data_IF_134473714783
#
_entry.id   IF_134473714783
#
_cell.length_a   1.000
_cell.length_b   1.000
_cell.length_c   1.000
_cell.angle_alpha   90.00
_cell.angle_beta   90.00
_cell.angle_gamma   90.00
#
_symmetry.space_group_name_H-M   'P 1'
#
loop_
_entity.id
_entity.type
_entity.pdbx_description
1 polymer ?
#
# COMPACT_ATOMS: atom_id res chain seq x y z
N UNK A 1 -23.27 -12.55 -2.83
CA UNK A 1 -22.43 -11.72 -3.53
C UNK A 1 -22.62 -11.04 -4.44
N UNK A 2 -22.47 -10.03 -4.70
CA UNK A 2 -23.52 -9.30 -5.84
C UNK A 2 -22.22 -9.59 -7.19
N UNK A 3 -22.85 -9.94 -8.63
CA UNK A 3 -22.13 -10.44 -9.42
C UNK A 3 -21.08 -9.85 -9.98
N UNK A 4 -20.79 -8.55 -9.82
CA UNK A 4 -20.10 -7.25 -9.94
C UNK A 4 -18.53 -6.81 -8.75
N UNK A 5 -18.72 -7.27 -7.96
CA UNK A 5 -16.99 -7.18 -7.03
C UNK A 5 -15.73 -7.65 -8.03
N UNK A 6 -15.10 -6.97 -8.62
CA UNK A 6 -14.15 -7.47 -9.06
C UNK A 6 -12.89 -7.33 -8.03
N UNK A 7 -12.30 -8.42 -7.79
CA UNK A 7 -11.21 -8.40 -7.13
C UNK A 7 -10.12 -8.19 -7.58
N UNK A 8 -9.52 -7.86 -8.91
CA UNK A 8 -8.47 -7.70 -9.44
C UNK A 8 -8.95 -7.21 -10.84
N UNK A 9 -8.41 -5.81 -11.03
CA UNK A 9 -8.17 -5.58 -12.10
C UNK A 9 -6.66 -4.77 -12.94
N UNK A 10 -6.37 -4.87 -14.12
CA UNK A 10 -4.96 -5.12 -14.49
C UNK A 10 -5.47 -4.16 -16.17
N UNK A 11 -4.37 -3.03 -16.12
CA UNK A 11 -4.77 -1.73 -17.53
C UNK A 11 -3.28 -2.00 -17.49
N UNK A 12 -2.89 -2.32 -18.92
CA UNK A 12 -1.75 -2.05 -19.58
C UNK A 12 -1.80 -1.22 -20.75
N UNK A 13 -1.07 0.21 -20.48
CA UNK A 13 -1.02 1.17 -21.20
C UNK A 13 0.56 1.47 -21.99
N UNK A 14 0.20 1.71 -23.00
CA UNK A 14 1.52 2.14 -23.95
C UNK A 14 1.23 3.18 -24.43
N UNK A 15 2.54 4.04 -24.29
CA UNK A 15 2.78 5.54 -24.62
C UNK A 15 3.63 5.70 -25.88
N UNK A 16 2.92 6.54 -26.99
CA UNK A 16 3.65 6.92 -28.35
C UNK A 16 5.21 7.37 -28.10
N UNK A 17 5.72 7.75 -27.18
CA UNK A 17 6.99 8.04 -26.80
C UNK A 17 7.34 6.78 -26.79
N UNK A 18 6.91 5.33 -26.76
CA UNK A 18 7.75 4.22 -26.47
C UNK A 18 7.56 4.11 -24.93
N UNK A 19 7.16 4.36 -23.98
CA UNK A 19 7.07 4.28 -22.43
C UNK A 19 5.88 3.09 -22.28
N UNK A 20 5.90 2.62 -21.08
CA UNK A 20 4.52 1.70 -20.60
C UNK A 20 4.25 2.06 -19.18
N UNK A 21 2.75 1.79 -19.24
CA UNK A 21 2.76 1.75 -17.94
C UNK A 21 1.00 0.49 -17.33
N UNK A 22 1.14 -0.07 -16.38
CA UNK A 22 0.70 -1.03 -15.65
C UNK A 22 -0.01 -0.28 -14.10
N UNK A 23 -1.40 -0.34 -14.83
CA UNK A 23 -2.44 -0.15 -13.42
C UNK A 23 -2.75 -1.25 -13.09
N UNK A 24 -2.57 -1.81 -11.61
CA UNK A 24 -2.97 -3.27 -10.62
C UNK A 24 -4.07 -2.09 -9.82
N UNK A 25 -5.42 -2.88 -9.57
CA UNK A 25 -6.59 -2.61 -8.69
C UNK A 25 -7.39 -3.92 -8.20
N UNK A 26 -6.69 -3.99 -6.84
CA UNK A 26 -7.31 -4.90 -6.26
C UNK A 26 -7.86 -4.54 -4.83
N UNK A 27 -9.44 -5.18 -4.93
CA UNK A 27 -9.90 -5.29 -3.42
C UNK A 27 -9.18 -4.85 -2.71
N UNK A 28 -9.36 -4.16 -1.33
CA UNK A 28 -8.92 -3.90 0.06
C UNK A 28 -9.71 -5.32 0.43
N UNK A 29 -10.53 -5.84 0.22
CA UNK A 29 -10.93 -6.68 1.11
C UNK A 29 -10.03 -7.99 1.24
N UNK A 30 -9.29 -8.32 0.72
CA UNK A 30 -8.59 -9.66 -0.07
C UNK A 30 -7.20 -9.35 0.25
N UNK A 31 -7.01 -8.24 0.00
CA UNK A 31 -5.47 -7.27 0.00
C UNK A 31 -5.23 -6.50 0.26
N UNK A 32 -4.09 -6.25 1.40
CA UNK A 32 -3.39 -5.24 1.99
C UNK A 32 -2.19 -4.37 0.84
N UNK A 33 -1.69 -3.27 1.32
CA UNK A 33 -0.72 -2.90 0.50
C UNK A 33 0.23 -3.93 0.13
N UNK A 34 0.72 -4.60 1.67
CA UNK A 34 1.89 -5.53 1.65
C UNK A 34 1.50 -6.77 0.63
N UNK A 35 0.51 -7.46 0.58
CA UNK A 35 -0.07 -8.68 -0.35
C UNK A 35 0.18 -8.02 -1.60
N UNK A 36 -0.58 -6.97 -2.44
CA UNK A 36 -0.38 -6.28 -3.65
C UNK A 36 0.86 -6.19 -3.87
N UNK A 37 1.87 -5.28 -3.56
CA UNK A 37 3.26 -5.46 -4.00
C UNK A 37 3.71 -7.00 -3.78
N UNK A 38 3.74 -7.76 -2.99
CA UNK A 38 4.15 -9.17 -3.18
C UNK A 38 3.47 -9.64 -4.25
N UNK A 39 2.10 -10.06 -4.82
CA UNK A 39 1.55 -10.13 -5.97
C UNK A 39 2.50 -9.67 -6.97
N UNK A 40 2.58 -8.12 -6.93
CA UNK A 40 3.06 -7.50 -8.25
C UNK A 40 4.80 -8.23 -8.11
N UNK A 41 5.55 -8.24 -7.71
CA UNK A 41 6.89 -8.55 -7.04
C UNK A 41 6.47 -10.26 -7.91
N UNK A 42 5.73 -11.45 -8.02
CA UNK A 42 5.57 -12.73 -7.70
C UNK A 42 5.24 -12.62 -9.55
N UNK A 43 4.40 -11.60 -9.74
CA UNK A 43 4.11 -11.22 -11.13
C UNK A 43 5.08 -11.33 -12.09
N UNK A 44 6.14 -10.17 -11.63
CA UNK A 44 7.29 -9.94 -12.60
C UNK A 44 8.47 -11.17 -12.45
N UNK A 45 8.61 -11.76 -11.42
CA UNK A 45 9.37 -12.65 -11.16
C UNK A 45 9.02 -13.77 -11.86
N UNK A 46 7.75 -14.31 -11.95
CA UNK A 46 7.48 -15.34 -13.14
C UNK A 46 7.33 -15.02 -14.70
N UNK A 47 7.39 -14.05 -14.88
CA UNK A 47 7.40 -13.20 -16.06
C UNK A 47 8.53 -13.40 -16.71
N UNK A 48 9.46 -13.04 -15.60
CA UNK A 48 10.85 -13.09 -16.04
C UNK A 48 11.76 -14.86 -16.52
N UNK A 49 10.66 -15.63 -15.77
CA UNK A 49 11.26 -17.25 -15.73
C UNK A 49 12.12 -17.55 -13.92
N UNK A 50 11.93 -16.42 -13.21
CA UNK A 50 12.48 -16.57 -11.99
C UNK A 50 11.76 -17.90 -11.22
N UNK A 51 12.53 -18.79 -10.76
CA UNK A 51 12.17 -19.71 -9.67
C UNK A 51 11.86 -19.55 -8.11
N UNK A 52 12.12 -18.39 -7.84
CA UNK A 52 11.65 -18.12 -6.19
C UNK A 52 10.59 -17.47 -6.05
N UNK A 53 9.36 -18.29 -6.05
CA UNK A 53 8.20 -17.57 -5.95
C UNK A 53 7.55 -17.45 -4.63
N UNK A 54 7.46 -16.40 -4.13
CA UNK A 54 6.63 -16.56 -2.56
C UNK A 54 5.76 -17.43 -2.53
N UNK A 55 5.78 -17.97 -1.57
CA UNK A 55 5.01 -19.06 -1.06
C UNK A 55 3.66 -18.46 -0.48
N UNK A 56 2.61 -17.88 -1.07
CA UNK A 56 1.45 -17.41 -0.58
C UNK A 56 0.62 -18.14 -0.08
N UNK A 57 0.02 -18.24 1.48
CA UNK A 57 -0.95 -18.77 1.85
C UNK A 57 -2.38 -18.13 2.08
N UNK A 58 -3.23 -18.56 1.84
CA UNK A 58 -4.36 -18.43 2.09
C UNK A 58 -5.62 -18.78 3.76
N UNK A 59 -4.78 -18.27 4.27
CA UNK A 59 -4.51 -18.99 6.23
C UNK A 59 -5.29 -18.40 6.74
N UNK A 60 -6.30 -16.96 6.17
CA UNK A 60 -7.15 -16.02 7.01
C UNK A 60 -8.24 -16.55 7.95
N UNK A 61 -8.54 -17.33 7.82
CA UNK A 61 -9.35 -18.41 8.66
C UNK A 61 -8.73 -19.13 9.92
N UNK A 62 -7.81 -19.61 9.22
CA UNK A 62 -7.10 -20.33 10.26
C UNK A 62 -6.35 -19.18 11.44
N UNK A 63 -5.63 -17.77 11.11
CA UNK A 63 -5.02 -17.03 11.67
C UNK A 63 -5.93 -15.95 12.82
N UNK A 64 -6.98 -15.95 11.77
CA UNK A 64 -8.31 -14.89 12.07
C UNK A 64 -9.35 -15.84 12.31
N UNK A 65 -9.41 -16.28 12.88
CA UNK A 65 -11.09 -17.43 13.45
C UNK A 65 -11.89 -16.49 13.16
N UNK A 66 -13.19 -16.66 12.35
CA UNK A 66 -14.46 -16.03 12.32
C UNK A 66 -14.46 -15.59 13.67
N UNK A 67 -15.07 -13.92 14.01
CA UNK A 67 -16.02 -13.39 15.07
C UNK A 67 -17.00 -12.69 14.25
N UNK A 68 -17.83 -12.57 15.62
CA UNK A 68 -19.16 -11.83 14.61
C UNK A 68 -19.05 -10.13 14.80
N UNK A 69 -19.08 -10.10 13.34
CA UNK A 69 -18.84 -8.78 12.71
C UNK A 69 -19.95 -7.51 12.25
N UNK A 70 -21.47 -8.34 13.29
CA UNK A 70 -22.31 -7.35 12.87
C UNK A 70 -22.27 -5.93 13.85
N UNK A 71 -22.76 -5.12 12.84
CA UNK A 71 -22.18 -3.80 12.91
C UNK A 71 -21.15 -3.15 12.37
N UNK A 72 -20.31 -3.72 12.26
CA UNK A 72 -19.18 -3.24 10.78
C UNK A 72 -20.10 -3.26 9.62
N UNK A 73 -19.69 -1.48 9.67
CA UNK A 73 -19.88 -1.40 8.43
C UNK A 73 -18.73 -0.90 7.51
N UNK A 74 -18.35 -1.95 6.80
CA UNK A 74 -17.34 -2.11 5.46
C UNK A 74 -17.01 -0.89 4.65
N UNK A 75 -17.89 0.01 4.27
CA UNK A 75 -18.10 0.65 3.31
C UNK A 75 -17.65 2.13 3.39
N UNK A 76 -16.72 2.24 3.30
CA UNK A 76 -16.28 3.97 2.79
C UNK A 76 -16.46 4.32 2.19
N UNK A 77 -17.36 5.09 1.61
CA UNK A 77 -18.07 5.97 0.19
C UNK A 77 -16.97 6.22 0.09
N UNK A 78 -16.54 6.26 -1.56
CA UNK A 78 -15.91 7.63 -2.46
C UNK A 78 -16.78 8.98 -2.41
N UNK A 79 -16.22 9.81 -1.75
CA UNK A 79 -16.12 10.73 -1.89
C UNK A 79 -16.05 11.80 -3.50
N UNK A 80 -17.03 12.51 -3.97
CA UNK A 80 -16.56 12.56 -5.24
C UNK A 80 -16.43 14.35 -4.68
N UNK A 81 -15.25 14.29 -4.12
CA UNK A 81 -15.00 15.58 -3.82
C UNK A 81 -13.50 16.48 -5.03
N UNK A 82 -13.97 17.59 -5.24
CA UNK A 82 -12.55 17.70 -6.55
C UNK A 82 -11.62 17.90 -5.31
N UNK A 83 -10.47 16.92 -5.18
CA UNK A 83 -9.24 16.47 -4.78
C UNK A 83 -8.24 16.60 -6.01
N UNK A 84 -7.18 17.46 -5.53
CA UNK A 84 -6.16 17.62 -6.17
C UNK A 84 -4.95 16.95 -5.44
N UNK A 85 -4.44 15.67 -6.12
CA UNK A 85 -3.23 15.17 -5.69
C UNK A 85 -1.92 15.38 -6.41
N UNK A 86 -1.07 16.12 -5.24
CA UNK A 86 -0.02 16.78 -5.29
C UNK A 86 1.10 15.83 -4.29
N UNK A 87 2.52 15.82 -5.18
CA UNK A 87 3.59 14.92 -5.15
C UNK A 87 4.67 15.71 -4.59
N UNK A 88 4.33 15.88 -2.64
CA UNK A 88 5.87 16.69 -2.30
C UNK A 88 6.81 15.40 -2.14
N UNK A 89 8.57 15.78 -2.62
CA UNK A 89 9.19 14.84 -1.94
C UNK A 89 10.25 15.31 -1.24
N UNK A 90 10.49 14.49 -0.49
CA UNK A 90 11.77 14.52 0.69
C UNK A 90 13.10 13.66 0.50
N UNK A 91 13.66 14.43 0.75
CA UNK A 91 15.43 14.07 0.54
C UNK A 91 15.25 13.17 1.97
N UNK A 92 16.38 12.14 2.07
CA UNK A 92 17.03 11.83 2.77
C UNK A 92 17.14 12.74 4.10
N UNK A 93 18.26 13.82 3.71
CA UNK A 93 18.76 14.67 4.37
C UNK A 93 17.40 15.57 5.41
N UNK A 94 17.07 15.78 4.64
CA UNK A 94 15.58 16.65 5.22
C UNK A 94 14.83 15.36 5.97
N UNK A 95 14.60 14.43 5.95
CA UNK A 95 13.62 13.53 7.38
C UNK A 95 14.91 13.23 7.94
N UNK A 96 16.23 13.21 7.89
CA UNK A 96 16.77 13.16 9.18
C UNK A 96 16.75 14.83 9.78
N UNK A 97 16.94 15.39 9.01
CA UNK A 97 16.74 17.15 10.22
C UNK A 97 15.31 17.30 10.72
N UNK A 98 14.04 16.74 10.39
CA UNK A 98 13.28 16.50 10.96
C UNK A 98 13.17 15.47 12.24
N UNK A 99 13.55 14.17 12.11
CA UNK A 99 14.01 13.15 13.35
C UNK A 99 14.80 14.14 13.98
N UNK A 100 15.92 15.10 13.61
CA UNK A 100 16.78 15.59 14.81
C UNK A 100 15.82 16.90 15.99
N UNK A 101 15.01 17.39 14.50
CA UNK A 101 14.04 18.20 15.21
C UNK A 101 13.05 18.02 16.49
N UNK A 102 12.55 16.62 16.41
CA UNK A 102 11.93 16.27 17.12
C UNK A 102 12.62 15.29 18.59
N UNK A 103 13.52 14.80 18.47
CA UNK A 103 14.76 14.26 18.96
C UNK A 103 14.81 15.54 20.41
N UNK A 104 15.72 16.39 19.66
CA UNK A 104 15.97 17.77 20.87
C UNK A 104 15.28 18.26 21.49
N UNK A 105 13.62 17.96 20.85
CA UNK A 105 12.42 18.58 21.77
C UNK A 105 12.42 17.59 23.09
N UNK A 106 12.43 16.80 23.16
CA UNK A 106 12.31 15.71 23.73
C UNK A 106 13.50 14.74 24.71
N UNK A 107 14.05 15.10 25.47
CA UNK A 107 15.39 14.45 25.31
C UNK A 107 15.33 13.07 26.00
N UNK A 108 14.45 12.76 26.62
CA UNK A 108 13.91 11.37 27.37
C UNK A 108 13.48 10.87 26.71
N UNK A 109 13.03 10.22 25.17
CA UNK A 109 12.29 9.83 24.06
C UNK A 109 13.28 9.53 22.58
N UNK A 110 13.18 8.12 22.86
CA UNK A 110 13.90 7.34 21.36
C UNK A 110 13.80 8.11 20.10
N UNK A 111 14.97 8.22 19.16
CA UNK A 111 14.87 9.21 17.98
C UNK A 111 13.39 8.47 16.98
N UNK A 112 12.59 9.23 16.45
CA UNK A 112 11.67 8.27 15.94
C UNK A 112 12.54 7.61 14.57
N UNK A 113 11.56 7.21 13.98
CA UNK A 113 11.77 6.11 12.78
C UNK A 113 11.32 7.80 11.40
N UNK A 114 11.96 7.15 10.38
CA UNK A 114 11.71 7.72 8.94
C UNK A 114 10.23 8.65 8.85
N UNK A 115 9.54 7.08 9.36
CA UNK A 115 7.83 6.84 9.04
C UNK A 115 6.99 7.98 10.06
N UNK A 116 7.26 7.59 11.29
CA UNK A 116 7.01 8.70 11.97
C UNK A 116 7.20 9.86 11.92
N UNK A 117 8.60 10.35 11.93
CA UNK A 117 9.04 11.93 11.79
C UNK A 117 8.43 12.30 10.76
N UNK A 118 8.42 11.85 9.69
CA UNK A 118 7.65 12.63 8.37
C UNK A 118 5.88 12.68 8.70
N UNK A 119 5.31 11.59 8.73
CA UNK A 119 4.30 11.25 9.50
C UNK A 119 3.47 12.54 10.46
N UNK A 120 4.07 13.09 10.90
CA UNK A 120 3.93 13.93 12.48
C UNK A 120 4.07 15.06 11.70
N UNK A 121 4.76 15.28 10.85
CA UNK A 121 5.40 16.76 10.08
C UNK A 121 4.12 17.28 8.99
N UNK A 122 3.46 16.01 8.55
CA UNK A 122 2.66 16.14 7.52
C UNK A 122 0.93 16.48 8.39
#
# INVERSE_FOLDING_TARGET
MNPQELVLGIQFNSFECGGTAIGVCISHNIADAASVFTFVKSWAASTRGDGDLVRVEFASDRVFPPRNSSGFQTRSGITKENIVAMRSVFSASEIEAIRDRYTAYNTNQERPSRVEALSAFI
#
